data_IF_782826887814
#
_entry.id   IF_782826887814
#
_cell.length_a   1.000
_cell.length_b   1.000
_cell.length_c   1.000
_cell.angle_alpha   90.00
_cell.angle_beta   90.00
_cell.angle_gamma   90.00
#
_symmetry.space_group_name_H-M   'P 1'
#
loop_
_entity.id
_entity.type
_entity.pdbx_description
1 polymer ?
#
# COMPACT_ATOMS: atom_id res chain seq x y z
N UNK A 1 -0.59 -11.04 24.99
CA UNK A 1 0.28 -10.27 25.84
C UNK A 1 1.45 -8.77 25.49
N UNK A 2 2.47 -9.22 24.27
CA UNK A 2 3.27 -8.37 24.02
C UNK A 2 2.75 -7.01 23.90
N UNK A 3 1.43 -6.81 23.75
CA UNK A 3 0.97 -5.15 23.29
C UNK A 3 0.13 -4.61 24.86
N UNK A 4 0.28 -4.87 25.60
CA UNK A 4 -0.39 -4.45 26.88
C UNK A 4 0.43 -3.50 27.54
N UNK A 5 1.87 -3.67 27.21
CA UNK A 5 2.82 -2.64 27.71
C UNK A 5 3.44 -1.73 26.58
N UNK A 6 3.10 -1.79 25.71
CA UNK A 6 3.22 -1.06 24.49
C UNK A 6 3.41 0.85 24.48
N UNK A 7 4.16 1.49 24.81
CA UNK A 7 4.49 2.21 24.92
C UNK A 7 4.78 3.19 23.53
N UNK A 8 3.78 3.76 23.13
CA UNK A 8 3.66 4.50 21.41
C UNK A 8 4.77 5.76 21.42
N UNK A 9 5.56 5.08 20.12
CA UNK A 9 7.19 6.48 19.87
C UNK A 9 6.44 7.64 19.90
N UNK A 10 7.45 8.45 20.55
CA UNK A 10 7.31 9.65 20.10
C UNK A 10 7.62 10.16 18.53
N UNK A 11 6.44 10.65 17.85
CA UNK A 11 6.62 10.88 16.70
C UNK A 11 6.94 12.51 16.43
N UNK A 12 8.07 12.33 15.53
CA UNK A 12 7.79 13.51 14.63
C UNK A 12 7.08 14.42 13.64
N UNK A 13 6.19 14.92 13.89
CA UNK A 13 5.61 15.26 12.97
C UNK A 13 5.30 16.53 12.53
N UNK A 14 6.34 17.21 12.28
CA UNK A 14 6.85 18.52 11.89
C UNK A 14 7.15 18.46 10.58
N UNK A 15 7.42 17.68 9.47
CA UNK A 15 7.72 17.36 8.63
C UNK A 15 6.97 17.87 7.28
N UNK A 16 7.18 18.63 6.59
CA UNK A 16 6.31 18.98 5.48
C UNK A 16 6.43 17.66 4.10
N UNK A 17 5.39 17.95 3.34
CA UNK A 17 5.20 17.28 1.97
C UNK A 17 6.76 17.32 1.30
N UNK A 18 7.11 18.51 0.39
CA UNK A 18 8.25 18.67 -0.38
C UNK A 18 8.79 18.40 0.80
N UNK A 19 9.19 18.99 1.66
CA UNK A 19 10.57 17.86 2.62
C UNK A 19 10.56 16.27 2.74
N UNK A 20 9.31 16.25 2.80
CA UNK A 20 9.25 14.13 3.27
C UNK A 20 9.49 14.06 1.63
N UNK A 21 9.13 14.08 0.63
CA UNK A 21 9.54 13.29 -0.49
C UNK A 21 11.11 13.74 -0.34
N UNK A 22 11.51 14.46 -0.56
CA UNK A 22 13.02 14.76 -1.36
C UNK A 22 14.27 14.60 -0.43
N UNK A 23 13.96 14.10 1.32
CA UNK A 23 14.42 13.43 2.31
C UNK A 23 14.09 11.90 1.75
N UNK A 24 13.36 11.20 1.19
CA UNK A 24 13.11 9.76 1.40
C UNK A 24 13.51 9.59 0.14
N UNK A 25 13.94 10.46 -1.07
CA UNK A 25 14.84 10.60 -2.04
C UNK A 25 16.44 10.64 -1.74
N UNK A 26 17.21 11.22 -1.08
CA UNK A 26 18.29 11.38 -0.48
C UNK A 26 18.57 10.20 0.71
N UNK A 27 17.71 9.76 1.54
CA UNK A 27 18.02 8.28 2.21
C UNK A 27 17.73 7.38 1.49
N UNK A 28 16.94 6.94 -0.02
CA UNK A 28 16.79 5.55 -0.56
C UNK A 28 18.20 5.92 -1.41
N UNK A 29 18.88 6.79 -1.51
CA UNK A 29 20.17 6.95 -2.27
C UNK A 29 21.24 6.83 -1.10
N UNK A 30 21.29 7.30 -0.14
CA UNK A 30 22.51 7.69 0.85
C UNK A 30 22.51 6.32 1.46
N UNK A 31 21.51 5.76 2.13
CA UNK A 31 21.62 4.27 2.99
C UNK A 31 21.14 2.83 1.93
N UNK A 32 20.81 3.39 1.11
CA UNK A 32 20.22 1.65 0.29
C UNK A 32 20.89 1.81 -1.25
N UNK A 33 21.49 2.76 -1.62
CA UNK A 33 22.26 2.49 -3.02
C UNK A 33 21.10 3.05 -4.15
N UNK A 34 20.25 3.36 -3.82
CA UNK A 34 18.73 3.62 -4.74
C UNK A 34 18.52 4.86 -5.44
N UNK A 35 18.52 5.06 -6.67
CA UNK A 35 18.11 5.86 -7.12
C UNK A 35 16.97 6.33 -8.13
N UNK A 36 16.43 7.29 -7.80
CA UNK A 36 14.88 7.83 -7.80
C UNK A 36 14.83 9.19 -8.30
N UNK A 37 14.20 9.44 -9.23
CA UNK A 37 13.83 10.86 -10.05
C UNK A 37 12.81 10.85 -9.17
N UNK A 38 13.01 12.75 -9.07
CA UNK A 38 12.04 13.66 -7.97
C UNK A 38 10.44 13.05 -8.06
N UNK A 39 10.42 13.43 -9.20
CA UNK A 39 8.96 12.88 -10.07
C UNK A 39 8.53 11.75 -9.92
N UNK A 40 9.17 10.84 -9.87
CA UNK A 40 8.43 9.29 -9.41
C UNK A 40 8.39 9.83 -8.05
N UNK A 41 9.35 9.86 -7.44
CA UNK A 41 9.05 9.92 -5.91
C UNK A 41 7.65 10.74 -5.45
N UNK A 42 7.76 12.06 -5.81
CA UNK A 42 6.16 12.27 -5.82
C UNK A 42 5.47 12.12 -6.07
N UNK A 43 5.60 11.26 -7.38
CA UNK A 43 3.64 10.51 -7.99
C UNK A 43 3.79 9.02 -6.96
N UNK A 44 4.64 8.42 -6.17
CA UNK A 44 4.56 7.38 -5.68
C UNK A 44 3.92 7.94 -4.50
N UNK A 45 4.29 9.17 -3.80
CA UNK A 45 3.89 9.56 -2.32
C UNK A 45 2.51 10.31 -2.67
N UNK A 46 2.01 10.96 -3.41
CA UNK A 46 0.82 11.54 -4.05
C UNK A 46 -0.19 10.34 -3.95
N UNK A 47 0.25 9.29 -4.51
CA UNK A 47 -0.45 7.97 -4.90
C UNK A 47 -1.45 7.60 -3.62
N UNK A 48 -0.77 7.44 -2.13
CA UNK A 48 -1.27 7.13 -0.98
C UNK A 48 -1.94 8.01 -0.66
N UNK A 49 -1.82 9.49 -1.34
CA UNK A 49 -3.46 10.29 -1.03
C UNK A 49 -4.58 9.78 -1.71
N UNK A 50 -4.70 8.91 -3.12
CA UNK A 50 -5.84 8.84 -4.10
C UNK A 50 -6.52 7.47 -3.51
N UNK A 51 -5.50 6.24 -3.16
CA UNK A 51 -6.10 5.04 -2.33
C UNK A 51 -5.14 4.53 -1.79
N UNK A 52 -5.65 2.85 -1.38
CA UNK A 52 -5.01 2.44 -0.55
C UNK A 52 -4.10 1.21 -1.61
N UNK A 53 -4.35 0.97 -2.44
CA UNK A 53 -4.14 -0.29 -3.68
C UNK A 53 -3.18 1.37 -4.62
N UNK A 54 -1.62 0.57 -4.22
CA UNK A 54 -0.77 0.94 -5.51
C UNK A 54 -0.20 -0.14 -6.42
N UNK A 55 -0.03 0.07 -7.69
CA UNK A 55 0.33 -0.90 -8.28
C UNK A 55 1.97 -0.09 -9.02
N UNK A 56 2.84 -0.63 -8.52
CA UNK A 56 4.09 -0.60 -9.23
C UNK A 56 4.09 -1.34 -10.78
N UNK A 57 4.13 -1.25 -11.65
CA UNK A 57 4.41 -2.06 -12.52
C UNK A 57 5.82 -1.33 -13.97
N UNK A 58 6.11 -2.19 -15.05
CA UNK A 58 7.13 -2.16 -15.76
C UNK A 58 7.64 -3.13 -16.02
N UNK A 59 8.77 -2.58 -16.80
CA UNK A 59 10.02 -3.82 -16.92
C UNK A 59 10.74 -4.64 -15.79
N UNK A 60 10.89 -5.73 -15.70
CA UNK A 60 11.72 -6.47 -14.70
C UNK A 60 13.09 -5.98 -14.40
N UNK A 61 13.44 -5.49 -13.06
CA UNK A 61 14.82 -5.03 -12.60
C UNK A 61 14.60 -2.99 -12.50
N UNK A 62 14.03 -3.08 -12.76
CA UNK A 62 13.48 -0.87 -12.38
C UNK A 62 13.57 -0.87 -11.12
N UNK A 63 13.51 -1.65 -10.50
CA UNK A 63 12.98 -1.18 -8.98
C UNK A 63 12.29 -1.21 -7.99
N UNK A 64 10.94 -1.64 -8.79
CA UNK A 64 10.03 -1.62 -8.19
C UNK A 64 9.47 -2.06 -7.09
N UNK A 65 10.00 -3.22 -6.74
CA UNK A 65 10.28 -3.77 -5.29
C UNK A 65 10.65 -2.69 -4.33
N UNK A 66 12.41 -2.61 -4.63
CA UNK A 66 13.29 -1.68 -3.73
C UNK A 66 12.64 -0.54 -3.63
N UNK A 67 12.03 0.13 -4.29
CA UNK A 67 10.75 1.47 -3.76
C UNK A 67 9.97 1.17 -2.76
N UNK A 68 9.22 0.63 -2.96
CA UNK A 68 8.31 -0.13 -1.87
C UNK A 68 8.99 -0.31 -0.50
N UNK A 69 9.88 -1.11 -0.29
CA UNK A 69 10.88 -1.79 0.19
C UNK A 69 11.79 -0.50 1.25
N UNK A 70 12.24 0.89 0.53
CA UNK A 70 12.70 1.89 0.92
C UNK A 70 11.82 2.64 1.47
N UNK A 71 10.36 2.72 1.19
CA UNK A 71 9.61 3.76 2.02
C UNK A 71 9.38 2.91 3.21
N UNK A 72 9.55 1.80 3.03
CA UNK A 72 9.44 0.74 5.03
C UNK A 72 10.07 1.77 5.97
N UNK A 73 11.69 1.40 4.95
CA UNK A 73 12.42 1.43 5.78
C UNK A 73 12.87 3.37 5.73
N UNK A 74 12.35 3.82 5.35
CA UNK A 74 12.44 5.28 5.46
C UNK A 74 11.24 5.83 6.90
N UNK A 75 10.37 5.50 6.74
CA UNK A 75 9.27 5.76 7.58
C UNK A 75 9.00 5.10 8.74
N UNK A 76 10.40 4.27 8.85
CA UNK A 76 11.03 3.54 10.67
C UNK A 76 10.52 1.93 10.70
N UNK A 77 9.61 1.82 9.88
CA UNK A 77 8.60 0.54 9.79
C UNK A 77 9.03 -0.34 8.78
N UNK A 78 9.92 -1.23 8.79
CA UNK A 78 9.65 -2.35 7.62
C UNK A 78 8.54 -2.88 6.95
N UNK A 79 8.82 -2.48 5.28
CA UNK A 79 7.70 -3.55 4.86
C UNK A 79 7.51 -4.59 5.39
N UNK A 80 6.16 -4.90 4.90
CA UNK A 80 5.66 -6.80 5.04
C UNK A 80 5.69 -7.11 3.70
N UNK A 81 6.64 -8.27 3.42
CA UNK A 81 6.63 -8.35 1.88
C UNK A 81 5.96 -10.12 1.93
N UNK A 82 4.38 -9.86 1.67
CA UNK A 82 4.01 -10.68 0.90
C UNK A 82 4.15 -11.52 -0.60
N UNK A 83 4.79 -12.25 -1.07
CA UNK A 83 5.28 -12.97 -2.04
C UNK A 83 4.77 -13.83 -2.13
N UNK A 84 3.71 -13.19 -3.36
CA UNK A 84 2.85 -13.98 -4.29
C UNK A 84 3.31 -15.35 -5.24
N UNK A 85 2.77 -15.88 -4.52
CA UNK A 85 2.78 -17.33 -6.00
C UNK A 85 1.81 -17.95 -6.48
N UNK A 86 2.28 -18.68 -7.58
CA UNK A 86 1.43 -19.08 -8.66
C UNK A 86 0.36 -19.84 -8.16
N UNK A 87 0.19 -20.57 -6.96
CA UNK A 87 -0.55 -21.28 -6.36
C UNK A 87 -1.82 -20.14 -5.48
N UNK A 88 -1.78 -19.47 -5.59
CA UNK A 88 -2.36 -18.25 -4.56
C UNK A 88 -3.75 -18.47 -5.38
N UNK A 89 -4.76 -18.80 -4.85
CA UNK A 89 -6.54 -18.67 -5.35
C UNK A 89 -7.69 -17.89 -4.65
N UNK A 90 -7.01 -17.79 -2.82
CA UNK A 90 -8.91 -16.92 -2.53
C UNK A 90 -7.50 -16.21 -0.96
N UNK A 91 -8.32 -16.02 -0.58
CA UNK A 91 -7.84 -15.14 0.55
C UNK A 91 -7.36 -15.72 1.69
N UNK A 92 -7.26 -17.15 2.14
CA UNK A 92 -6.36 -17.38 2.89
C UNK A 92 -4.89 -17.80 2.59
N UNK A 93 -4.47 -17.07 1.75
CA UNK A 93 -3.10 -16.96 1.56
C UNK A 93 -2.87 -15.28 1.91
N UNK A 94 -3.54 -14.87 2.12
CA UNK A 94 -3.47 -13.59 2.72
C UNK A 94 -3.81 -13.42 4.70
N UNK A 95 -4.79 -13.98 4.82
CA UNK A 95 -5.24 -13.82 6.14
C UNK A 95 -4.58 -15.25 6.93
N UNK A 96 -4.27 -16.36 6.49
CA UNK A 96 -4.51 -18.10 6.74
C UNK A 96 -5.84 -18.49 6.75
N UNK A 97 -5.86 -19.75 7.81
CA UNK A 97 -7.16 -20.78 8.18
C UNK A 97 -7.07 -20.78 9.44
N UNK A 98 -8.33 -21.31 9.68
CA UNK A 98 -8.80 -22.05 10.85
C UNK A 98 -8.74 -23.63 10.73
N UNK A 99 -7.50 -24.06 11.21
CA UNK A 99 -7.38 -25.94 11.37
C UNK A 99 -8.43 -26.29 11.98
N UNK A 100 -8.97 -26.74 11.44
CA UNK A 100 -10.43 -28.06 12.66
C UNK A 100 -10.13 -28.62 13.57
N UNK A 101 -8.82 -29.39 12.89
CA UNK A 101 -7.96 -30.89 13.39
C UNK A 101 -7.23 -30.56 14.66
N UNK A 102 -6.36 -29.45 14.63
CA UNK A 102 -5.76 -28.79 15.65
C UNK A 102 -6.32 -27.67 16.28
N UNK A 103 -7.84 -27.49 16.10
CA UNK A 103 -8.08 -26.15 16.45
C UNK A 103 -7.37 -24.95 16.69
N UNK A 104 -6.40 -24.65 15.99
CA UNK A 104 -5.81 -23.58 15.65
C UNK A 104 -5.68 -22.95 14.18
N UNK A 105 -5.56 -21.45 14.71
CA UNK A 105 -5.65 -20.48 13.28
C UNK A 105 -4.30 -20.55 12.90
N UNK A 106 -4.09 -21.05 11.68
CA UNK A 106 -2.76 -20.67 11.01
C UNK A 106 -2.56 -19.25 10.42
N UNK A 107 -2.36 -17.95 10.80
CA UNK A 107 -2.24 -17.23 10.75
C UNK A 107 -1.07 -16.83 10.13
N UNK A 108 -0.98 -15.77 9.10
CA UNK A 108 0.32 -15.10 7.87
C UNK A 108 0.44 -14.30 8.48
N UNK A 109 2.07 -13.33 8.10
CA UNK A 109 2.41 -12.04 8.17
C UNK A 109 1.93 -11.28 7.99
N UNK A 110 1.27 -10.99 7.21
CA UNK A 110 0.10 -10.31 7.00
C UNK A 110 -1.18 -9.63 8.19
N UNK A 111 -1.77 -10.78 8.05
CA UNK A 111 -2.97 -10.82 9.09
C UNK A 111 -2.47 -10.39 10.81
N UNK A 112 -0.85 -10.79 11.06
CA UNK A 112 -0.49 -10.67 12.38
C UNK A 112 -0.02 -9.06 12.19
N UNK A 113 0.60 -8.21 11.03
CA UNK A 113 0.92 -6.77 11.07
C UNK A 113 -0.51 -6.16 10.74
N UNK A 114 -1.60 -6.65 10.31
CA UNK A 114 -3.10 -5.75 10.50
C UNK A 114 -3.15 -5.90 12.27
N UNK A 115 -3.17 -7.11 12.73
CA UNK A 115 -3.15 -6.93 14.03
C UNK A 115 -2.77 -6.25 15.19
N UNK A 116 -1.52 -6.02 14.78
CA UNK A 116 -0.21 -5.20 15.20
C UNK A 116 -0.49 -3.84 14.90
N UNK A 117 -0.99 -3.22 13.86
CA UNK A 117 -0.72 -2.08 13.01
C UNK A 117 -2.34 -1.64 14.27
N UNK A 118 -3.29 -2.15 14.56
CA UNK A 118 -4.43 -1.69 15.19
C UNK A 118 -4.01 -1.08 16.38
N UNK A 119 -2.61 -1.49 16.69
CA UNK A 119 -2.60 -0.47 17.85
C UNK A 119 -1.25 0.37 18.27
N UNK A 120 -0.96 1.25 17.07
CA UNK A 120 -0.02 1.99 16.65
C UNK A 120 -0.59 2.95 15.86
N UNK A 121 0.30 4.24 15.53
CA UNK A 121 0.01 4.80 14.51
C UNK A 121 1.04 4.73 13.75
N UNK A 122 2.42 3.78 13.44
CA UNK A 122 3.07 3.45 12.18
C UNK A 122 2.32 3.66 11.27
N UNK A 123 3.18 3.88 10.08
CA UNK A 123 2.96 3.75 8.44
C UNK A 123 3.46 2.58 8.41
N UNK A 124 1.99 1.36 7.96
CA UNK A 124 2.56 -0.07 7.38
C UNK A 124 2.18 0.19 5.88
N UNK A 125 3.57 -0.29 4.97
CA UNK A 125 3.43 -0.88 3.95
C UNK A 125 3.42 -2.09 3.65
N UNK A 126 2.54 -2.33 3.19
CA UNK A 126 2.23 -4.26 2.99
C UNK A 126 2.71 -4.60 0.74
N UNK A 127 3.99 -5.43 0.83
CA UNK A 127 4.42 -5.89 -0.62
C UNK A 127 3.87 -6.70 -0.84
N UNK A 128 2.86 -6.67 -2.14
CA UNK A 128 2.51 -7.29 -2.90
C UNK A 128 3.13 -7.97 -3.86
N UNK A 129 4.58 -8.73 -3.62
CA UNK A 129 5.19 -8.70 -5.07
C UNK A 129 5.23 -9.61 -6.08
N UNK A 130 5.61 -9.08 -7.01
CA UNK A 130 4.87 -9.81 -8.43
C UNK A 130 3.69 -10.45 -8.35
N UNK A 131 2.53 -9.37 -7.95
CA UNK A 131 1.11 -9.80 -7.41
C UNK A 131 0.56 -9.77 -8.44
N UNK A 132 0.63 -10.44 -9.33
CA UNK A 132 0.10 -10.74 -10.88
C UNK A 132 0.60 -11.93 -11.42
N UNK A 133 1.54 -12.21 -11.06
CA UNK A 133 1.85 -14.10 -10.56
C UNK A 133 0.75 -15.40 -10.61
N UNK A 134 -0.56 -14.51 -9.81
CA UNK A 134 -1.77 -15.38 -9.41
C UNK A 134 -2.87 -14.03 -9.83
N UNK A 135 -3.73 -14.81 -10.01
CA UNK A 135 -5.23 -13.69 -10.29
C UNK A 135 -4.96 -12.84 -9.14
N UNK A 136 -4.99 -11.38 -9.40
CA UNK A 136 -5.28 -10.68 -8.16
C UNK A 136 -7.02 -10.94 -7.90
N UNK A 137 -7.65 -10.78 -8.61
CA UNK A 137 -9.12 -10.58 -8.45
C UNK A 137 -9.72 -11.65 -7.67
N UNK A 138 -9.23 -12.98 -7.75
CA UNK A 138 -9.02 -13.56 -6.81
C UNK A 138 -8.60 -13.59 -5.18
N UNK A 139 -7.16 -13.84 -5.07
CA UNK A 139 -6.84 -13.85 -3.79
C UNK A 139 -7.10 -12.36 -3.07
N UNK A 140 -7.01 -11.45 -3.83
CA UNK A 140 -7.36 -10.26 -3.12
C UNK A 140 -8.63 -9.62 -3.42
N UNK A 141 -9.70 -10.85 -3.84
CA UNK A 141 -10.97 -9.66 -4.13
C UNK A 141 -11.90 -9.15 -3.11
N UNK A 142 -11.89 -10.20 -1.67
CA UNK A 142 -11.94 -9.16 -0.67
C UNK A 142 -11.55 -7.94 -0.14
N UNK A 143 -10.58 -8.14 0.11
CA UNK A 143 -9.76 -6.41 0.17
C UNK A 143 -10.26 -5.54 -1.05
N UNK A 144 -10.24 -5.70 -2.08
CA UNK A 144 -10.73 -4.56 -3.20
C UNK A 144 -11.87 -4.44 -2.71
N UNK A 145 -12.91 -4.81 -2.48
CA UNK A 145 -14.43 -4.47 -1.53
C UNK A 145 -14.14 -3.86 -0.68
N UNK A 146 -13.84 -4.30 0.88
CA UNK A 146 -13.62 -3.52 1.60
C UNK A 146 -12.39 -1.71 1.48
N UNK A 147 -12.12 -2.23 1.00
CA UNK A 147 -10.94 -0.87 0.58
C UNK A 147 -11.91 -0.06 0.22
N UNK A 148 -13.07 -0.31 -1.34
CA UNK A 148 -13.72 0.86 -1.68
C UNK A 148 -14.87 1.23 -0.79
N UNK A 149 -15.30 0.81 0.46
CA UNK A 149 -16.42 1.16 0.91
C UNK A 149 -16.11 2.46 1.59
N UNK A 150 -17.03 3.52 2.01
CA UNK A 150 -16.71 4.56 1.72
C UNK A 150 -17.19 5.16 3.13
N UNK A 151 -17.13 4.57 4.39
CA UNK A 151 -16.37 4.65 5.87
C UNK A 151 -15.70 3.58 6.17
N UNK A 152 -14.69 3.88 6.87
CA UNK A 152 -13.53 3.33 7.58
C UNK A 152 -14.19 1.99 8.56
N UNK A 153 -15.47 2.41 9.17
CA UNK A 153 -16.31 1.46 9.92
C UNK A 153 -16.50 0.21 9.29
N UNK A 154 -16.81 0.40 7.98
CA UNK A 154 -16.87 -0.74 7.03
C UNK A 154 -15.98 -1.82 6.83
N UNK A 155 -14.67 -1.07 6.75
CA UNK A 155 -13.54 -1.73 6.69
C UNK A 155 -13.17 -2.74 7.58
N UNK A 156 -14.09 -4.21 7.18
CA UNK A 156 -13.77 -5.70 8.45
C UNK A 156 -13.63 -6.39 7.36
N UNK A 157 -12.94 -7.61 8.29
CA UNK A 157 -12.18 -8.61 7.59
C UNK A 157 -13.00 -9.79 8.25
N UNK A 158 -13.58 -10.92 8.02
CA UNK A 158 -13.69 -12.13 8.61
C UNK A 158 -12.95 -12.76 9.31
N UNK A 159 -12.31 -13.05 10.20
CA UNK A 159 -11.30 -14.26 9.98
C UNK A 159 -11.37 -15.55 10.64
N UNK A 160 -12.65 -15.26 11.76
CA UNK A 160 -13.31 -16.75 12.60
C UNK A 160 -14.80 -16.98 12.53
N UNK A 161 -14.97 -18.28 12.05
CA UNK A 161 -16.59 -18.47 11.57
C UNK A 161 -17.01 -17.86 13.28
N UNK A 162 -16.44 -18.28 14.53
CA UNK A 162 -17.12 -18.13 15.81
C UNK A 162 -16.27 -17.43 16.42
N UNK A 163 -17.13 -17.12 17.73
CA UNK A 163 -16.22 -16.21 18.78
C UNK A 163 -15.68 -17.01 20.21
N UNK A 164 -14.75 -16.99 20.39
CA UNK A 164 -14.04 -17.47 21.50
C UNK A 164 -13.90 -16.73 22.71
N UNK A 165 -13.42 -17.02 23.99
CA UNK A 165 -12.89 -16.64 24.87
C UNK A 165 -11.51 -15.72 24.86
N UNK A 166 -10.91 -16.48 24.21
CA UNK A 166 -9.55 -17.11 24.26
C UNK A 166 -9.13 -15.74 23.10
N UNK A 167 -9.83 -15.28 21.97
CA UNK A 167 -9.72 -14.59 20.84
C UNK A 167 -8.58 -13.18 21.46
N UNK A 168 -8.31 -13.05 20.50
CA UNK A 168 -7.38 -11.54 20.55
C UNK A 168 -8.04 -10.53 20.95
N UNK A 169 -8.08 -9.92 21.66
CA UNK A 169 -8.40 -8.81 21.95
C UNK A 169 -9.33 -7.37 21.14
N UNK A 170 -8.87 -7.53 19.37
CA UNK A 170 -8.72 -6.81 18.67
C UNK A 170 -10.18 -7.45 17.50
N UNK A 171 -9.81 -8.85 17.78
CA UNK A 171 -11.07 -9.39 17.40
C UNK A 171 -12.11 -9.25 17.82
N UNK A 172 -13.29 -9.09 17.32
CA UNK A 172 -14.36 -8.91 17.52
C UNK A 172 -15.44 -9.76 16.98
N UNK A 173 -16.37 -10.61 17.30
CA UNK A 173 -17.35 -11.52 16.77
C UNK A 173 -16.60 -12.31 15.45
N UNK A 174 -15.34 -12.55 16.12
CA UNK A 174 -14.40 -13.21 14.57
C UNK A 174 -14.33 -12.12 13.45
N UNK A 175 -14.45 -11.27 13.52
CA UNK A 175 -13.85 -9.97 12.71
C UNK A 175 -12.34 -9.18 13.56
N UNK A 176 -11.70 -8.79 12.33
CA UNK A 176 -10.66 -7.55 12.56
C UNK A 176 -10.72 -6.22 11.68
N UNK A 177 -11.32 -5.24 12.51
CA UNK A 177 -11.05 -3.93 11.53
C UNK A 177 -9.68 -3.61 10.69
N UNK A 178 -9.74 -3.79 9.85
CA UNK A 178 -8.46 -2.96 9.39
C UNK A 178 -7.99 -1.84 9.31
N UNK A 179 -6.67 -1.35 9.55
CA UNK A 179 -6.35 -0.02 10.26
C UNK A 179 -6.64 0.45 8.73
N UNK A 180 -6.48 1.85 9.79
CA UNK A 180 -6.26 2.84 8.83
C UNK A 180 -5.04 3.32 8.16
N UNK A 181 -4.16 2.84 9.35
CA UNK A 181 -2.36 3.38 8.80
C UNK A 181 -1.76 2.17 7.67
N UNK A 182 -2.41 1.45 7.23
CA UNK A 182 -1.98 0.39 5.79
C UNK A 182 -2.37 0.61 4.67
N UNK A 183 -0.94 0.65 4.05
CA UNK A 183 -1.17 0.72 2.40
C UNK A 183 -0.88 -0.64 1.82
N UNK A 184 -1.30 -1.07 0.61
CA UNK A 184 -0.91 -2.13 -0.49
C UNK A 184 -0.37 -1.51 -1.46
N UNK A 185 0.78 -2.17 -1.63
CA UNK A 185 1.91 -1.73 -3.04
C UNK A 185 2.36 -2.94 -3.59
N UNK A 186 1.67 -3.58 -4.71
CA UNK A 186 1.43 -4.69 -5.44
C UNK A 186 2.70 -3.99 -6.56
N UNK A 187 3.88 -4.84 -7.15
CA UNK A 187 4.83 -5.18 -7.82
C UNK A 187 4.52 -5.99 -8.87
N UNK A 188 4.33 -5.43 -10.65
CA UNK A 188 3.86 -6.37 -11.49
C UNK A 188 4.92 -6.01 -12.69
N UNK A 189 5.16 -7.04 -12.81
CA UNK A 189 6.29 -7.64 -14.40
C UNK A 189 4.93 -7.80 -15.28
N UNK A 190 4.97 -6.27 -16.66
CA UNK A 190 4.19 -6.96 -18.05
C UNK A 190 5.06 -8.07 -19.04
N UNK A 191 5.49 -9.24 -18.44
CA UNK A 191 5.67 -10.11 -19.35
C UNK A 191 4.96 -11.48 -19.37
N UNK A 192 5.27 -12.48 -20.78
CA UNK A 192 4.42 -13.43 -20.69
C UNK A 192 3.92 -14.68 -19.84
N UNK A 193 4.71 -14.22 -18.89
CA UNK A 193 4.64 -15.44 -18.10
C UNK A 193 3.71 -15.21 -16.98
N UNK A 194 2.76 -14.01 -16.90
CA UNK A 194 2.47 -13.45 -15.92
C UNK A 194 1.09 -12.92 -16.30
N UNK A 195 -0.25 -12.83 -15.86
CA UNK A 195 -1.34 -12.56 -15.72
C UNK A 195 -1.59 -11.22 -15.83
N UNK A 196 -2.55 -10.72 -16.81
CA UNK A 196 -3.05 -9.82 -17.12
C UNK A 196 -4.23 -8.87 -16.03
N UNK A 197 -3.29 -7.77 -15.05
CA UNK A 197 -4.77 -7.57 -14.34
C UNK A 197 -5.36 -6.87 -14.77
N UNK A 198 -6.84 -6.68 -14.44
CA UNK A 198 -8.11 -6.68 -14.63
C UNK A 198 -8.20 -5.04 -14.29
N UNK A 199 -9.09 -4.41 -15.66
CA UNK A 199 -9.67 -3.18 -15.05
C UNK A 199 -10.50 -3.51 -13.41
N UNK A 200 -10.98 -4.14 -12.83
CA UNK A 200 -11.90 -4.35 -11.35
C UNK A 200 -10.78 -4.29 -10.67
N UNK A 201 -9.40 -4.34 -11.38
CA UNK A 201 -8.54 -4.13 -10.11
C UNK A 201 -7.67 -2.58 -10.12
N UNK A 202 -7.83 -2.49 -12.00
CA UNK A 202 -7.24 -1.07 -11.88
C UNK A 202 -8.14 0.20 -11.30
N UNK A 203 -9.43 0.02 -11.21
CA UNK A 203 -10.41 0.77 -11.14
C UNK A 203 -10.56 1.20 -9.57
N UNK A 204 -9.50 0.58 -8.64
CA UNK A 204 -9.41 0.46 -7.41
C UNK A 204 -7.80 0.77 -6.51
N UNK A 205 -6.94 1.08 -8.06
CA UNK A 205 -5.68 1.08 -7.67
C UNK A 205 -5.18 2.33 -8.35
N UNK A 206 -4.39 3.07 -7.90
CA UNK A 206 -2.84 3.99 -8.76
C UNK A 206 -1.80 3.11 -9.24
N UNK A 207 -1.96 3.03 -10.39
CA UNK A 207 -1.01 2.21 -10.98
C UNK A 207 0.12 3.63 -11.65
N UNK A 208 1.40 2.81 -11.36
CA UNK A 208 2.80 3.80 -11.76
C UNK A 208 3.66 3.09 -12.56
N UNK A 209 3.71 3.71 -13.81
CA UNK A 209 4.79 2.95 -14.46
C UNK A 209 6.00 3.24 -13.88
N UNK A 210 7.09 2.17 -14.40
CA UNK A 210 8.72 2.55 -13.63
C UNK A 210 9.12 1.18 -14.85
N UNK A 211 9.44 2.56 -16.00
CA UNK A 211 10.00 1.64 -17.32
C UNK A 211 11.84 1.77 -17.02
N UNK A 212 12.36 3.15 -16.64
CA UNK A 212 13.55 3.66 -16.70
C UNK A 212 14.16 3.13 -15.13
N UNK A 213 15.32 2.45 -15.28
CA UNK A 213 16.25 2.70 -14.06
C UNK A 213 16.63 4.43 -13.87
N UNK A 214 16.80 4.79 -11.85
CA UNK A 214 17.34 6.05 -12.35
C UNK A 214 18.54 5.92 -12.52
N UNK A 215 19.23 7.18 -12.47
CA UNK A 215 20.03 8.08 -12.90
C UNK A 215 21.02 7.88 -11.50
N UNK A 216 22.13 7.92 -11.20
CA UNK A 216 23.33 7.92 -9.68
C UNK A 216 23.43 9.35 -9.78
N UNK A 217 23.27 9.93 -8.40
CA UNK A 217 23.83 11.19 -7.75
C UNK A 217 24.32 11.07 -6.77
N UNK A 218 24.85 11.97 -6.16
CA UNK A 218 25.64 11.90 -4.89
C UNK A 218 24.61 12.68 -4.35
N UNK A 219 24.10 11.98 -2.39
CA UNK A 219 23.63 12.35 -1.39
C UNK A 219 24.03 12.80 -0.06
N UNK A 220 23.85 13.44 0.95
CA UNK A 220 24.07 13.42 2.10
C UNK A 220 23.85 12.28 2.59
N UNK A 221 24.21 11.77 3.72
CA UNK A 221 23.67 11.08 4.56
C UNK A 221 22.43 11.47 5.25
N UNK A 222 21.15 10.82 5.08
CA UNK A 222 19.84 10.81 5.57
C UNK A 222 19.43 9.81 6.55
N UNK A 223 18.50 10.63 7.34
CA UNK A 223 18.03 9.67 8.79
C UNK A 223 16.77 9.15 7.98
N UNK A 224 15.86 8.04 8.45
CA UNK A 224 14.57 7.66 8.12
C UNK A 224 14.02 9.36 9.15
N UNK A 225 12.61 9.31 8.84
CA UNK A 225 11.70 9.78 9.33
C UNK A 225 10.62 8.78 10.63
N UNK A 226 10.35 9.40 11.78
CA UNK A 226 9.03 8.95 12.22
C UNK A 226 8.23 9.59 12.37
N UNK A 227 6.77 9.71 11.69
CA UNK A 227 6.05 10.51 11.62
C UNK A 227 5.06 9.48 12.08
N UNK A 228 3.87 9.37 12.17
CA UNK A 228 2.77 9.21 12.27
C UNK A 228 2.12 8.83 11.17
N UNK A 229 0.93 7.65 10.50
CA UNK A 229 0.02 8.30 9.30
C UNK A 229 -0.89 9.09 9.46
N UNK A 230 -1.47 9.87 10.84
CA UNK A 230 -2.39 10.41 11.04
C UNK A 230 -1.96 11.76 10.23
N UNK A 231 -0.48 11.76 10.82
CA UNK A 231 0.76 13.10 10.24
C UNK A 231 0.74 13.39 8.67
N UNK A 232 1.32 12.31 8.36
CA UNK A 232 0.95 11.83 7.15
C UNK A 232 -0.52 12.15 6.25
N UNK A 233 -1.33 11.45 6.74
CA UNK A 233 -2.68 11.65 6.19
C UNK A 233 -2.87 13.45 6.11
N UNK A 234 -2.52 13.95 6.60
CA UNK A 234 -2.69 15.16 7.24
C UNK A 234 -2.31 16.50 6.16
N UNK A 235 -0.59 16.03 6.16
CA UNK A 235 -0.21 16.85 4.92
C UNK A 235 -0.30 16.42 3.25
N UNK A 236 -0.95 15.27 3.42
CA UNK A 236 -1.45 14.81 1.56
C UNK A 236 -2.79 15.05 1.45
N UNK A 237 -3.59 15.27 2.46
CA UNK A 237 -4.41 16.45 2.39
C UNK A 237 -4.55 17.68 2.59
N UNK A 238 -3.81 18.21 3.23
CA UNK A 238 -3.06 19.76 2.92
C UNK A 238 -3.20 20.14 1.50
N UNK A 239 -2.07 19.04 0.74
CA UNK A 239 -1.27 19.19 -0.69
C UNK A 239 -3.05 19.30 -1.48
N UNK A 240 -3.99 18.39 -1.53
CA UNK A 240 -4.74 17.86 -2.16
C UNK A 240 -5.90 19.25 -1.99
N UNK A 241 -5.92 20.19 -0.98
CA UNK A 241 -6.95 21.37 -0.94
C UNK A 241 -5.86 22.69 -1.39
N UNK A 242 -4.64 22.49 -1.58
CA UNK A 242 -3.72 23.46 -1.87
C UNK A 242 -3.78 23.57 -3.34
N UNK A 243 -3.73 22.32 -3.85
CA UNK A 243 -3.29 22.18 -5.16
C UNK A 243 -4.70 21.20 -6.34
N UNK A 244 -5.62 21.95 -6.29
CA UNK A 244 -6.86 21.53 -7.16
C UNK A 244 -6.94 22.02 -8.56
N UNK A 245 -7.42 21.16 -9.35
CA UNK A 245 -7.34 20.98 -10.92
C UNK A 245 -7.99 22.02 -11.14
N UNK A 246 -7.46 22.66 -12.27
CA UNK A 246 -7.86 24.03 -12.61
C UNK A 246 -9.05 23.30 -13.09
N UNK A 247 -9.85 24.79 -13.71
CA UNK A 247 -11.48 24.51 -14.63
C UNK A 247 -10.97 24.27 -16.19
N UNK A 248 -9.51 25.18 -16.22
CA UNK A 248 -9.35 24.28 -17.54
C UNK A 248 -9.01 23.32 -17.69
N UNK A 249 -8.09 23.05 -16.69
CA UNK A 249 -7.82 21.30 -17.20
C UNK A 249 -9.73 20.31 -16.97
N UNK A 250 -9.72 20.31 -15.76
CA UNK A 250 -11.08 19.87 -15.74
C UNK A 250 -12.12 19.68 -17.31
N UNK A 251 -11.95 20.87 -18.10
CA UNK A 251 -12.23 21.12 -19.68
C UNK A 251 -11.77 20.27 -20.48
N UNK A 252 -10.23 20.02 -20.66
CA UNK A 252 -9.74 19.33 -21.64
C UNK A 252 -10.25 18.13 -21.30
N UNK A 253 -9.82 17.67 -19.83
CA UNK A 253 -9.96 16.19 -19.40
C UNK A 253 -11.34 15.98 -20.31
N UNK A 254 -12.74 16.67 -20.00
CA UNK A 254 -13.89 16.16 -20.31
C UNK A 254 -13.91 16.46 -21.89
N UNK A 255 -13.06 17.06 -22.64
CA UNK A 255 -12.93 17.09 -23.80
C UNK A 255 -12.81 16.15 -24.55
N UNK A 256 -11.52 15.41 -24.07
CA UNK A 256 -10.61 14.17 -24.03
C UNK A 256 -11.92 13.09 -23.85
N UNK A 257 -12.41 13.21 -23.22
CA UNK A 257 -13.42 11.88 -22.43
C UNK A 257 -14.90 11.56 -23.80
N UNK A 258 -14.88 12.96 -23.81
CA UNK A 258 -16.45 12.97 -24.60
C UNK A 258 -15.83 12.55 -26.16
N UNK A 259 -14.50 12.86 -26.50
CA UNK A 259 -14.06 12.46 -28.03
C UNK A 259 -13.64 10.93 -27.83
N UNK A 260 -12.81 10.67 -26.74
CA UNK A 260 -12.94 8.89 -26.48
C UNK A 260 -14.16 7.93 -26.49
N UNK A 261 -15.20 8.35 -25.64
CA UNK A 261 -16.72 7.64 -26.14
C UNK A 261 -17.00 8.06 -27.27
N UNK A 262 -17.07 9.01 -28.02
CA UNK A 262 -17.27 9.21 -29.45
C UNK A 262 -16.90 8.22 -30.76
N UNK A 263 -15.31 7.89 -30.16
CA UNK A 263 -14.90 7.40 -31.61
C UNK A 263 -14.23 5.72 -31.26
N UNK A 264 -14.19 5.51 -29.94
CA UNK A 264 -13.67 4.34 -29.55
C UNK A 264 -15.06 3.43 -28.66
N UNK A 265 -16.16 4.17 -28.76
CA UNK A 265 -17.22 3.46 -27.62
C UNK A 265 -17.17 2.55 -26.67
N UNK A 266 -15.99 3.36 -25.45
CA UNK A 266 -16.25 2.84 -24.67
C UNK A 266 -16.96 3.55 -23.14
#
# INVERSE_FOLDING_TARGET
QLWADYVPPVYDNDITLPEFCERFRLFACSQLGLYYDIKLIRLFIASFASTRLIILQGISGTGKTSLAYAFGKFVNNPSIVASVQPSWRDRTELFGYFNEFTKKFNETELLRAMYEASYNDNIYAVILDEMNIARVEYYFAEMLSILEMPSRDEWVVDIIPNSWPSDPKHIVNGQLRIPPNMWYIGTANNDDSTFAITDKVYDRAMPINIDTKGVPFDAPLTDPVYISYKHFEYILNAAKVQFVVSEENIKKITLLDDYVIEHFRI
#
